data_IF_697130849776
#
_entry.id   IF_697130849776
#
_cell.length_a   1.000
_cell.length_b   1.000
_cell.length_c   1.000
_cell.angle_alpha   90.00
_cell.angle_beta   90.00
_cell.angle_gamma   90.00
#
_symmetry.space_group_name_H-M   'P 1'
#
loop_
_entity.id
_entity.type
_entity.pdbx_description
1 polymer ?
#
# COMPACT_ATOMS: atom_id res chain seq x y z
N UNK A 1 16.20 6.38 50.74
CA UNK A 1 17.93 5.54 50.50
C UNK A 1 17.26 3.89 50.89
N UNK A 2 17.12 3.83 51.73
CA UNK A 2 16.52 2.21 52.65
C UNK A 2 15.85 1.45 51.55
N UNK A 3 14.54 1.46 50.86
CA UNK A 3 14.40 1.00 49.91
C UNK A 3 14.63 0.12 48.79
N UNK A 4 15.81 0.59 47.99
CA UNK A 4 16.77 0.37 47.12
C UNK A 4 17.26 -0.81 47.16
N UNK A 5 18.34 -1.19 48.71
CA UNK A 5 18.98 -2.15 48.75
C UNK A 5 18.27 -3.45 49.68
N UNK A 6 16.79 -3.38 50.06
CA UNK A 6 16.04 -4.65 50.14
C UNK A 6 15.76 -5.56 48.83
N UNK A 7 15.43 -4.51 47.68
CA UNK A 7 14.92 -5.07 46.39
C UNK A 7 16.22 -5.81 45.69
N UNK A 8 17.68 -4.87 45.93
CA UNK A 8 19.01 -5.92 45.30
C UNK A 8 19.12 -7.12 46.23
N UNK A 9 18.73 -7.02 47.54
CA UNK A 9 18.78 -8.84 48.09
C UNK A 9 18.00 -9.55 47.96
N UNK A 10 16.33 -9.35 47.85
CA UNK A 10 15.94 -10.62 46.91
C UNK A 10 16.29 -11.01 45.99
N UNK A 11 16.55 -10.07 44.71
CA UNK A 11 16.89 -10.58 43.28
C UNK A 11 17.74 -11.95 43.54
N UNK A 12 18.82 -11.66 44.19
CA UNK A 12 20.33 -12.06 44.20
C UNK A 12 19.81 -13.60 44.87
N UNK A 13 19.14 -13.60 46.11
CA UNK A 13 18.81 -15.13 46.43
C UNK A 13 17.68 -15.85 45.76
N UNK A 14 17.08 -15.34 45.01
CA UNK A 14 16.40 -16.06 43.70
C UNK A 14 17.10 -16.57 42.65
N UNK A 15 18.44 -15.48 42.03
CA UNK A 15 19.03 -16.21 40.90
C UNK A 15 19.81 -17.16 41.56
N UNK A 16 20.34 -17.25 42.95
CA UNK A 16 21.18 -18.11 43.31
C UNK A 16 20.56 -19.86 43.42
N UNK A 17 19.11 -20.05 44.02
CA UNK A 17 18.34 -21.21 43.70
C UNK A 17 17.78 -21.61 42.58
N UNK A 18 18.13 -20.83 41.32
CA UNK A 18 17.81 -21.22 40.14
C UNK A 18 18.47 -21.93 39.65
N UNK A 19 20.20 -21.77 40.20
CA UNK A 19 21.10 -22.51 39.55
C UNK A 19 21.68 -23.72 40.46
N UNK A 20 20.65 -24.04 41.09
CA UNK A 20 21.60 -25.57 41.66
C UNK A 20 20.48 -26.26 41.44
N UNK A 21 19.38 -26.70 40.52
CA UNK A 21 18.87 -27.78 39.97
C UNK A 21 18.81 -28.67 38.41
N UNK A 22 20.06 -28.84 37.93
CA UNK A 22 20.29 -29.24 36.84
C UNK A 22 21.77 -30.29 36.55
N UNK A 23 20.96 -31.27 37.55
CA UNK A 23 21.78 -32.32 37.07
C UNK A 23 22.32 -33.49 35.43
N UNK A 24 23.27 -33.26 34.92
CA UNK A 24 23.69 -33.89 33.67
C UNK A 24 23.17 -35.45 33.04
N UNK A 25 21.94 -35.26 33.13
CA UNK A 25 21.32 -36.81 32.37
C UNK A 25 21.24 -35.95 30.55
N UNK A 26 21.77 -36.79 30.02
CA UNK A 26 21.06 -36.58 28.02
C UNK A 26 21.55 -35.70 27.51
N UNK A 27 22.58 -35.73 26.91
CA UNK A 27 22.79 -34.46 25.89
C UNK A 27 21.57 -33.88 24.17
N UNK A 28 21.06 -34.86 24.49
CA UNK A 28 19.93 -34.87 23.31
C UNK A 28 18.70 -33.23 23.85
N UNK A 29 18.58 -33.15 24.52
CA UNK A 29 17.68 -31.85 25.30
C UNK A 29 18.12 -30.46 24.52
N UNK A 30 19.40 -29.92 24.93
CA UNK A 30 19.71 -28.57 24.54
C UNK A 30 19.88 -28.68 22.66
N UNK A 31 19.95 -29.34 22.09
CA UNK A 31 19.48 -29.42 20.58
C UNK A 31 18.33 -28.93 19.91
N UNK A 32 17.54 -29.61 21.17
CA UNK A 32 15.69 -28.64 20.68
C UNK A 32 15.76 -27.69 21.00
N UNK A 33 16.16 -26.86 22.21
CA UNK A 33 15.92 -25.68 22.87
C UNK A 33 17.28 -24.49 21.78
N UNK A 34 18.25 -25.13 21.15
CA UNK A 34 18.81 -23.79 19.89
C UNK A 34 18.04 -23.91 18.76
N UNK A 35 17.50 -24.91 18.89
CA UNK A 35 16.48 -25.39 17.18
C UNK A 35 14.84 -24.16 17.58
N UNK A 36 14.73 -24.45 18.51
CA UNK A 36 13.38 -23.43 19.32
C UNK A 36 13.71 -21.95 18.89
N UNK A 37 14.88 -21.72 19.48
CA UNK A 37 15.45 -20.20 19.71
C UNK A 37 15.22 -19.35 17.88
N UNK A 38 16.05 -20.62 17.16
CA UNK A 38 16.64 -20.24 15.81
C UNK A 38 15.32 -20.34 14.77
N UNK A 39 14.20 -20.91 14.98
CA UNK A 39 12.93 -21.50 14.49
C UNK A 39 12.45 -19.83 15.03
N UNK A 40 12.12 -19.42 16.09
CA UNK A 40 11.52 -18.77 16.51
C UNK A 40 12.34 -16.81 15.87
N UNK A 41 13.62 -16.63 16.10
CA UNK A 41 14.36 -16.14 14.99
C UNK A 41 14.12 -15.31 13.81
N UNK A 42 13.88 -16.68 12.87
CA UNK A 42 13.72 -17.07 11.90
C UNK A 42 11.85 -16.41 11.41
N UNK A 43 11.35 -17.06 12.25
CA UNK A 43 9.77 -16.64 11.98
C UNK A 43 9.57 -15.46 12.34
N UNK A 44 10.41 -14.63 13.36
CA UNK A 44 10.64 -12.86 13.41
C UNK A 44 11.50 -12.26 12.18
N UNK A 45 12.05 -12.88 11.73
CA UNK A 45 12.59 -12.11 10.78
C UNK A 45 11.54 -12.49 9.48
N UNK A 46 11.06 -13.59 9.02
CA UNK A 46 9.92 -13.80 7.89
C UNK A 46 8.75 -12.43 7.96
N UNK A 47 8.75 -12.37 9.86
CA UNK A 47 7.31 -11.49 10.13
C UNK A 47 8.14 -9.68 9.27
N UNK A 48 9.50 -9.52 10.06
CA UNK A 48 9.58 -8.45 9.71
C UNK A 48 10.53 -8.35 7.91
N UNK A 49 10.11 -9.62 7.24
CA UNK A 49 10.78 -9.53 5.74
C UNK A 49 9.30 -9.80 5.10
N UNK A 50 7.76 -9.09 5.32
CA UNK A 50 6.83 -9.31 4.45
C UNK A 50 6.84 -7.79 4.04
N UNK A 51 7.01 -7.17 2.66
CA UNK A 51 6.86 -6.25 2.48
C UNK A 51 5.74 -5.51 3.01
N UNK A 52 5.71 -4.12 3.89
CA UNK A 52 4.85 -3.49 3.90
C UNK A 52 3.87 -2.82 3.07
N UNK A 53 2.91 -3.05 2.98
CA UNK A 53 1.89 -3.11 1.31
C UNK A 53 1.34 -1.17 1.38
N UNK A 54 1.79 -1.33 0.37
CA UNK A 54 1.65 0.06 -0.26
C UNK A 54 0.24 0.64 -0.26
N UNK A 55 0.13 2.79 0.52
CA UNK A 55 -0.77 2.88 -0.26
C UNK A 55 -0.54 3.58 -1.37
N UNK A 56 -1.28 2.69 -2.26
CA UNK A 56 -1.39 2.90 -3.56
C UNK A 56 -1.14 4.37 -4.40
N UNK A 57 -0.72 4.58 -5.01
CA UNK A 57 -0.03 6.69 -5.33
C UNK A 57 -0.24 6.35 -6.82
N UNK A 58 -0.20 4.81 -7.85
CA UNK A 58 0.10 4.06 -8.94
C UNK A 58 -0.55 4.90 -9.58
N UNK A 59 -2.13 4.95 -9.49
CA UNK A 59 -3.06 5.74 -10.48
C UNK A 59 -2.37 7.17 -10.28
N UNK A 60 -1.70 7.92 -9.68
CA UNK A 60 -1.63 9.24 -10.34
C UNK A 60 -0.26 9.17 -10.44
N UNK A 61 0.80 8.03 -10.40
CA UNK A 61 1.69 7.79 -11.23
C UNK A 61 1.58 7.70 -12.74
N UNK A 62 0.72 6.85 -12.98
CA UNK A 62 -0.02 6.61 -14.47
C UNK A 62 -0.56 7.77 -15.04
N UNK A 63 -0.99 8.80 -14.45
CA UNK A 63 -1.46 9.82 -15.00
C UNK A 63 -1.07 10.87 -15.19
N UNK A 64 -0.05 11.03 -14.40
CA UNK A 64 1.47 12.42 -14.57
C UNK A 64 2.64 11.53 -15.27
N UNK A 65 2.56 10.30 -15.47
CA UNK A 65 3.60 9.93 -16.52
C UNK A 65 3.13 10.11 -17.93
N UNK A 66 1.71 10.71 -18.21
CA UNK A 66 1.21 11.15 -20.00
C UNK A 66 2.28 12.76 -20.45
N UNK A 67 2.46 13.41 -19.11
CA UNK A 67 3.64 14.13 -19.05
C UNK A 67 4.60 14.85 -17.75
N UNK A 68 5.35 13.96 -17.85
CA UNK A 68 5.94 13.58 -16.83
C UNK A 68 6.79 15.16 -16.32
N UNK A 69 7.17 15.99 -17.62
CA UNK A 69 7.69 17.16 -17.42
C UNK A 69 6.76 18.36 -17.17
N UNK A 70 5.79 18.35 -16.83
CA UNK A 70 4.82 18.72 -16.56
C UNK A 70 4.69 19.19 -14.93
N UNK A 71 4.23 20.71 -14.53
CA UNK A 71 4.79 21.00 -13.37
C UNK A 71 3.78 20.81 -12.50
N UNK A 72 2.31 20.11 -12.92
CA UNK A 72 0.96 19.40 -12.69
C UNK A 72 1.23 18.37 -11.92
N UNK A 73 1.69 17.43 -12.87
CA UNK A 73 2.09 16.21 -12.99
C UNK A 73 3.44 15.77 -11.67
N UNK A 74 4.30 16.72 -11.12
CA UNK A 74 4.73 16.54 -10.52
C UNK A 74 4.34 17.40 -8.77
N UNK A 75 3.68 18.03 -8.72
CA UNK A 75 3.09 18.48 -8.35
C UNK A 75 1.93 17.75 -7.23
N UNK A 76 1.00 17.23 -7.94
CA UNK A 76 0.42 16.40 -7.97
C UNK A 76 0.84 14.51 -7.32
N UNK A 77 1.38 14.55 -8.00
CA UNK A 77 3.27 13.48 -7.54
C UNK A 77 2.94 13.31 -6.41
N UNK A 78 3.60 14.60 -5.75
CA UNK A 78 4.69 15.02 -4.47
C UNK A 78 3.46 14.78 -3.57
N UNK A 79 2.44 15.48 -3.75
CA UNK A 79 1.32 14.96 -2.69
C UNK A 79 0.83 13.43 -2.18
N UNK A 80 0.78 12.89 -3.70
CA UNK A 80 0.31 11.33 -3.31
C UNK A 80 1.08 10.49 -2.54
N UNK A 81 2.60 10.76 -2.77
CA UNK A 81 3.82 10.47 -2.19
C UNK A 81 3.68 10.28 -1.21
N UNK A 82 3.60 12.17 -0.65
CA UNK A 82 3.44 12.25 1.20
C UNK A 82 1.93 11.51 1.56
N UNK A 83 1.31 11.46 0.99
CA UNK A 83 -0.30 11.01 1.59
C UNK A 83 -0.15 8.97 1.47
N UNK A 84 0.77 8.66 0.76
CA UNK A 84 1.32 6.89 0.56
C UNK A 84 2.21 7.11 1.88
N UNK A 85 3.05 7.83 2.07
CA UNK A 85 3.73 7.60 3.32
C UNK A 85 3.28 7.79 4.55
N UNK A 86 2.44 8.91 4.76
CA UNK A 86 1.09 8.95 5.74
C UNK A 86 0.88 7.54 5.56
N UNK A 87 -0.27 7.48 5.26
CA UNK A 87 -1.16 5.73 5.23
C UNK A 87 0.24 4.63 5.77
N UNK A 88 1.39 4.57 5.14
CA UNK A 88 2.44 3.54 5.79
C UNK A 88 2.72 3.58 6.82
N UNK A 89 2.54 4.74 7.25
CA UNK A 89 2.97 4.61 8.70
C UNK A 89 1.89 4.46 9.84
N UNK A 90 0.48 5.13 9.22
CA UNK A 90 -0.09 4.71 10.02
C UNK A 90 -1.04 3.13 9.59
N UNK A 91 -0.70 2.54 9.10
CA UNK A 91 -1.25 0.98 9.14
C UNK A 91 0.28 -0.10 9.52
N UNK A 92 1.25 0.40 10.04
CA UNK A 92 2.15 0.17 10.79
C UNK A 92 2.42 -0.19 12.12
N UNK A 93 1.48 0.93 12.62
CA UNK A 93 1.18 1.21 14.42
C UNK A 93 2.24 1.46 14.84
N UNK A 94 3.27 1.62 14.64
CA UNK A 94 4.85 1.55 15.10
C UNK A 94 4.99 2.69 16.09
N UNK A 95 4.29 4.06 15.86
CA UNK A 95 4.43 5.67 16.29
C UNK A 95 3.35 6.12 17.36
N UNK A 96 4.06 6.67 18.02
CA UNK A 96 2.80 7.28 19.57
C UNK A 96 2.11 8.66 18.40
N UNK A 97 2.46 8.91 17.65
CA UNK A 97 2.72 10.48 16.75
C UNK A 97 2.52 10.62 15.22
N UNK A 98 2.01 11.05 14.63
CA UNK A 98 2.42 11.06 12.88
C UNK A 98 2.34 13.02 12.65
N UNK A 99 2.60 13.46 13.47
CA UNK A 99 2.66 15.08 13.29
C UNK A 99 3.50 15.42 11.77
N UNK A 100 4.62 14.60 11.76
CA UNK A 100 5.86 14.92 11.01
C UNK A 100 5.24 14.76 9.40
N UNK A 101 4.62 13.35 9.01
CA UNK A 101 4.05 12.79 7.75
C UNK A 101 2.75 13.45 7.34
N UNK A 102 1.89 14.00 8.62
CA UNK A 102 1.20 14.76 8.23
C UNK A 102 1.48 16.30 7.94
N UNK A 103 2.49 16.44 8.18
CA UNK A 103 2.79 17.99 7.71
C UNK A 103 3.02 17.98 6.48
N UNK A 104 4.24 17.14 6.08
CA UNK A 104 4.01 16.94 4.45
C UNK A 104 2.77 17.04 3.94
N UNK A 105 1.80 16.21 3.76
CA UNK A 105 0.82 16.05 3.30
C UNK A 105 0.01 17.78 3.44
N UNK A 106 -0.40 18.06 4.29
CA UNK A 106 -0.53 18.90 4.57
C UNK A 106 0.36 20.44 3.37
N UNK A 107 1.79 20.28 3.58
CA UNK A 107 2.65 21.48 2.89
C UNK A 107 2.30 20.78 1.34
N UNK A 108 2.46 19.47 0.96
CA UNK A 108 1.81 19.36 -0.43
C UNK A 108 0.57 19.82 -1.45
N UNK A 109 -0.36 19.77 -0.21
CA UNK A 109 -1.15 20.03 -0.28
C UNK A 109 -1.58 21.73 -1.05
N UNK A 110 -1.05 22.09 0.13
CA UNK A 110 -0.52 23.91 -0.11
C UNK A 110 -0.39 24.66 -0.82
N UNK A 111 1.05 23.60 -1.85
CA UNK A 111 1.61 24.06 -3.03
C UNK A 111 1.01 23.69 -4.55
N UNK A 112 0.07 22.55 -3.76
CA UNK A 112 -0.92 22.54 -5.26
C UNK A 112 -1.91 23.28 -5.14
N UNK A 113 -2.70 23.42 -3.95
CA UNK A 113 -3.72 24.51 -3.71
C UNK A 113 -3.88 25.76 -4.29
N UNK A 114 -2.11 26.20 -3.85
CA UNK A 114 -2.06 27.51 -4.02
C UNK A 114 -1.74 27.64 -5.51
N UNK A 115 -1.54 26.65 -6.17
CA UNK A 115 -1.32 26.84 -7.76
C UNK A 115 -2.51 26.54 -8.65
N UNK A 116 -2.95 25.83 -8.23
CA UNK A 116 -4.23 25.37 -9.16
C UNK A 116 -5.38 25.47 -8.37
N UNK A 117 -5.82 25.74 -7.35
CA UNK A 117 -7.39 26.11 -6.76
C UNK A 117 -7.98 27.02 -7.73
N UNK A 118 -7.45 28.24 -8.16
CA UNK A 118 -8.29 28.88 -8.67
C UNK A 118 -7.64 29.53 -10.65
N UNK A 119 -6.75 28.60 -10.71
CA UNK A 119 -6.24 28.14 -12.12
C UNK A 119 -5.90 27.26 -12.52
N UNK A 120 -7.15 26.04 -12.76
CA UNK A 120 -6.61 24.61 -13.30
C UNK A 120 -5.58 24.72 -14.62
N UNK A 121 -4.74 23.44 -14.44
CA UNK A 121 -3.95 23.47 -15.30
C UNK A 121 -4.42 23.26 -16.98
N UNK A 122 -3.77 23.98 -18.30
CA UNK A 122 -4.33 23.89 -19.26
C UNK A 122 -5.61 22.73 -19.55
N UNK A 123 -5.05 21.48 -19.39
CA UNK A 123 -5.83 20.04 -19.35
C UNK A 123 -6.81 19.97 -18.85
N UNK A 124 -6.87 20.78 -17.74
CA UNK A 124 -8.47 20.89 -16.89
C UNK A 124 -9.14 22.22 -17.00
N UNK A 125 -8.62 22.80 -17.67
CA UNK A 125 -8.86 24.11 -17.52
C UNK A 125 -10.67 24.33 -17.82
N UNK A 126 -11.22 23.33 -18.89
CA UNK A 126 -12.39 23.38 -18.84
C UNK A 126 -13.65 22.35 -18.02
N UNK A 127 -12.91 21.95 -16.77
CA UNK A 127 -13.12 21.17 -15.79
C UNK A 127 -14.26 21.99 -15.04
N UNK A 128 -15.55 21.79 -15.38
CA UNK A 128 -16.42 22.79 -14.48
C UNK A 128 -17.11 22.07 -12.88
N UNK A 129 -16.07 20.57 -12.79
CA UNK A 129 -15.76 20.38 -11.34
C UNK A 129 -14.57 20.99 -10.30
N UNK A 130 -13.34 21.20 -11.16
CA UNK A 130 -12.36 21.34 -10.07
C UNK A 130 -12.54 22.04 -8.40
N UNK A 131 -13.19 23.17 -8.64
CA UNK A 131 -13.07 23.91 -8.02
C UNK A 131 -13.97 23.04 -6.56
N UNK A 132 -14.85 22.15 -7.04
CA UNK A 132 -15.25 21.27 -6.21
C UNK A 132 -14.55 20.61 -5.60
N UNK A 133 -13.73 19.27 -6.46
CA UNK A 133 -12.60 18.22 -6.40
C UNK A 133 -11.55 18.81 -5.67
N UNK A 134 -11.02 19.90 -5.48
CA UNK A 134 -10.31 20.34 -4.53
C UNK A 134 -10.46 20.89 -3.58
N UNK A 135 -11.56 21.63 -3.21
CA UNK A 135 -12.08 21.72 -1.98
C UNK A 135 -12.58 20.45 -1.25
N UNK A 136 -13.01 19.43 -2.05
CA UNK A 136 -13.71 18.27 -1.16
C UNK A 136 -12.17 17.59 -0.62
N UNK A 137 -10.82 17.43 -1.96
CA UNK A 137 -9.65 16.89 -0.97
C UNK A 137 -9.18 17.48 0.35
N UNK A 138 -9.20 19.01 0.33
CA UNK A 138 -8.96 19.93 1.50
C UNK A 138 -9.97 19.31 2.86
N UNK A 139 -10.56 19.07 2.27
CA UNK A 139 -11.67 18.92 3.53
C UNK A 139 -11.15 17.20 4.45
N UNK A 140 -10.96 16.30 3.22
CA UNK A 140 -10.85 15.12 3.36
C UNK A 140 -9.34 14.98 4.42
N UNK A 141 -8.48 15.93 4.09
CA UNK A 141 -7.25 15.97 4.69
C UNK A 141 -7.26 16.70 5.84
N UNK A 142 -8.37 17.33 6.21
CA UNK A 142 -8.56 18.17 7.26
C UNK A 142 -9.33 17.05 8.36
N UNK A 143 -10.03 15.83 8.03
CA UNK A 143 -10.67 14.88 8.48
C UNK A 143 -9.99 14.41 9.14
N UNK A 144 -8.63 13.60 7.92
CA UNK A 144 -7.55 12.81 8.59
C UNK A 144 -6.82 13.25 9.40
N UNK A 145 -6.18 14.80 9.39
CA UNK A 145 -5.63 15.71 10.27
C UNK A 145 -6.42 15.32 11.92
N UNK A 146 -7.53 15.29 11.78
CA UNK A 146 -8.72 15.30 13.03
C UNK A 146 -8.47 14.03 13.63
N UNK A 147 -8.57 12.76 12.81
CA UNK A 147 -8.62 11.33 13.41
C UNK A 147 -7.50 11.28 13.80
N UNK A 148 -5.86 11.36 13.26
CA UNK A 148 -4.29 11.45 13.29
C UNK A 148 -4.43 11.88 14.73
N UNK A 149 -4.97 13.31 15.13
CA UNK A 149 -4.72 13.99 16.43
C UNK A 149 -5.54 13.09 17.54
N UNK A 150 -6.90 12.67 17.20
CA UNK A 150 -8.19 11.68 18.24
C UNK A 150 -7.44 10.48 18.64
N UNK A 151 -5.83 10.00 18.12
CA UNK A 151 -5.54 8.85 18.10
C UNK A 151 -6.20 7.53 17.43
N UNK A 152 -7.47 7.91 16.22
CA UNK A 152 -7.88 7.35 15.35
C UNK A 152 -7.09 6.61 14.25
N UNK A 153 -6.03 5.77 14.28
CA UNK A 153 -5.08 5.76 13.38
C UNK A 153 -5.94 5.03 12.47
N UNK A 154 -6.17 3.93 12.79
CA UNK A 154 -6.91 2.39 11.65
C UNK A 154 -8.20 3.69 11.09
N UNK A 155 -9.00 4.43 11.50
CA UNK A 155 -9.70 5.56 10.72
C UNK A 155 -9.13 6.80 9.85
N UNK A 156 -8.33 6.84 10.35
CA UNK A 156 -6.89 7.85 9.33
C UNK A 156 -6.65 6.93 8.35
N UNK A 157 -6.01 6.11 8.51
CA UNK A 157 -5.53 4.97 7.43
C UNK A 157 -6.93 5.08 6.72
N UNK A 158 -8.16 4.29 6.49
CA UNK A 158 -8.94 4.25 6.18
C UNK A 158 -9.58 5.49 4.93
N UNK A 159 -9.41 6.59 5.64
CA UNK A 159 -9.52 7.66 5.29
C UNK A 159 -8.70 8.12 3.94
N UNK A 160 -7.66 7.92 4.43
CA UNK A 160 -6.48 8.27 3.43
C UNK A 160 -6.30 7.39 2.32
N UNK A 161 -6.86 5.96 2.29
CA UNK A 161 -7.33 4.70 1.20
C UNK A 161 -8.52 5.64 0.47
N UNK A 162 -9.39 5.99 0.83
CA UNK A 162 -10.50 6.71 0.23
C UNK A 162 -9.77 7.94 -0.69
N UNK A 163 -8.97 8.63 0.04
CA UNK A 163 -8.78 9.88 -0.59
C UNK A 163 -7.86 9.78 -1.62
N UNK A 164 -7.11 8.50 -1.44
CA UNK A 164 -6.05 8.15 -2.49
C UNK A 164 -6.79 7.39 -3.58
N UNK A 165 -7.96 7.24 -3.45
CA UNK A 165 -8.53 6.79 -5.00
C UNK A 165 -9.62 7.44 -5.53
N UNK A 166 -9.65 8.54 -4.76
CA UNK A 166 -10.48 9.91 -5.49
C UNK A 166 -9.46 10.72 -6.46
N UNK A 167 -7.84 11.00 -6.19
CA UNK A 167 -7.05 11.38 -6.68
C UNK A 167 -7.13 11.43 -8.23
N UNK A 168 -7.68 10.27 -9.24
CA UNK A 168 -7.89 10.04 -10.24
C UNK A 168 -9.01 11.49 -10.78
N UNK A 169 -9.57 11.64 -9.95
CA UNK A 169 -10.63 12.79 -10.53
C UNK A 169 -9.90 13.72 -10.94
N UNK A 170 -8.54 14.19 -10.90
CA UNK A 170 -7.70 15.46 -11.19
C UNK A 170 -7.68 14.78 -12.21
N UNK A 171 -7.71 13.77 -13.23
CA UNK A 171 -7.35 13.58 -14.55
C UNK A 171 -8.40 13.48 -15.45
N UNK A 172 -9.86 13.10 -14.82
CA UNK A 172 -10.83 13.03 -15.84
C UNK A 172 -11.10 13.98 -17.47
N UNK A 173 -10.26 15.24 -17.22
CA UNK A 173 -10.59 16.15 -17.92
C UNK A 173 -9.44 16.36 -19.03
N UNK A 174 -8.40 15.02 -18.69
CA UNK A 174 -7.04 14.74 -19.83
C UNK A 174 -7.29 14.66 -20.95
N UNK A 175 -8.60 14.19 -21.06
CA UNK A 175 -8.64 12.91 -22.04
C UNK A 175 -7.90 11.86 -22.08
N UNK A 176 -8.55 10.72 -21.47
CA UNK A 176 -7.66 9.51 -21.31
C UNK A 176 -8.02 8.73 -21.96
N UNK A 177 -7.02 8.09 -22.73
CA UNK A 177 -7.39 6.89 -23.63
C UNK A 177 -7.49 6.19 -23.37
N UNK A 178 -8.36 4.94 -24.19
CA UNK A 178 -9.07 3.59 -23.47
C UNK A 178 -8.30 2.77 -22.97
N UNK A 179 -6.98 2.63 -23.15
CA UNK A 179 -5.33 1.84 -22.25
C UNK A 179 -5.76 2.40 -21.02
N UNK A 180 -5.66 3.67 -21.15
CA UNK A 180 -5.37 4.46 -19.72
C UNK A 180 -6.52 4.52 -18.63
N UNK A 181 -7.46 4.69 -19.39
CA UNK A 181 -8.77 3.99 -18.89
C UNK A 181 -8.56 2.65 -18.02
N UNK A 182 -8.50 1.73 -18.89
CA UNK A 182 -8.32 0.12 -18.27
C UNK A 182 -7.16 -0.17 -17.33
N UNK A 183 -6.17 0.79 -17.11
CA UNK A 183 -5.31 0.94 -16.20
C UNK A 183 -6.06 1.19 -14.69
N UNK A 184 -6.49 2.54 -14.98
CA UNK A 184 -7.50 3.40 -13.69
C UNK A 184 -8.25 2.77 -13.27
N UNK A 185 -9.03 1.84 -14.11
CA UNK A 185 -9.99 1.22 -13.11
C UNK A 185 -9.62 -0.40 -12.80
N UNK A 186 -8.31 -0.73 -12.96
CA UNK A 186 -7.98 -1.86 -12.98
C UNK A 186 -7.20 -1.53 -11.40
N UNK A 187 -6.31 -0.62 -11.10
CA UNK A 187 -5.75 -0.16 -10.01
C UNK A 187 -7.24 0.11 -8.71
N UNK A 188 -8.04 0.86 -9.35
CA UNK A 188 -9.65 1.13 -8.74
C UNK A 188 -10.22 -0.29 -7.97
N UNK A 189 -9.82 -1.05 -9.13
CA UNK A 189 -10.36 -2.62 -8.19
C UNK A 189 -9.58 -3.61 -7.39
N UNK A 190 -7.87 -3.19 -7.71
CA UNK A 190 -6.55 -3.71 -6.71
C UNK A 190 -7.28 -2.84 -5.51
N UNK A 191 -7.30 -1.77 -5.37
CA UNK A 191 -7.41 -0.91 -4.17
C UNK A 191 -8.98 -1.21 -3.42
N UNK A 192 -10.01 -1.85 -3.92
CA UNK A 192 -10.97 -1.69 -3.39
C UNK A 192 -10.96 -3.61 -2.93
N UNK A 193 -10.41 -4.27 -3.81
CA UNK A 193 -10.06 -5.71 -3.41
C UNK A 193 -9.18 -5.88 -1.98
N UNK A 194 -8.25 -4.83 -1.84
CA UNK A 194 -7.27 -4.74 -0.55
C UNK A 194 -8.66 -4.32 0.52
N UNK A 195 -9.10 -3.49 0.42
CA UNK A 195 -10.27 -3.02 1.59
C UNK A 195 -10.84 -4.04 1.69
N UNK A 196 -11.60 -4.86 0.82
CA UNK A 196 -12.43 -5.95 0.76
C UNK A 196 -12.10 -6.98 1.54
N UNK A 197 -10.72 -7.30 1.60
CA UNK A 197 -9.61 -8.18 2.41
C UNK A 197 -9.52 -7.95 3.89
N UNK A 198 -9.45 -6.61 4.11
CA UNK A 198 -9.29 -5.81 5.13
C UNK A 198 -10.39 -6.11 6.29
N UNK A 199 -11.81 -5.88 5.43
CA UNK A 199 -13.11 -5.93 6.36
C UNK A 199 -13.61 -7.25 6.27
N UNK A 200 -12.84 -8.31 5.81
CA UNK A 200 -13.05 -9.44 5.44
C UNK A 200 -14.67 -10.02 5.36
N UNK A 201 -14.71 -9.15 3.71
CA UNK A 201 -15.99 -8.96 3.14
C UNK A 201 -15.18 -9.70 1.68
N UNK A 202 -15.61 -11.42 2.30
CA UNK A 202 -15.17 -12.10 0.95
C UNK A 202 -16.09 -12.23 -0.74
N UNK A 203 -17.21 -11.81 -0.27
CA UNK A 203 -18.01 -11.60 -1.61
C UNK A 203 -17.66 -10.54 -2.45
N UNK A 204 -17.52 -9.31 -1.56
CA UNK A 204 -16.71 -7.82 -2.66
C UNK A 204 -15.72 -8.33 -2.84
N UNK A 205 -14.36 -9.11 -2.28
CA UNK A 205 -13.31 -9.19 -2.43
C UNK A 205 -13.29 -10.24 -3.76
N UNK A 206 -14.09 -11.91 -3.85
CA UNK A 206 -14.27 -12.57 -5.07
C UNK A 206 -15.15 -11.67 -6.29
N UNK A 207 -15.74 -10.80 -5.88
CA UNK A 207 -16.40 -10.05 -7.29
C UNK A 207 -15.03 -8.60 -7.72
N UNK A 208 -14.44 -8.42 -6.91
CA UNK A 208 -13.30 -7.61 -7.17
C UNK A 208 -12.39 -8.25 -7.74
N UNK A 209 -11.77 -9.62 -7.74
CA UNK A 209 -10.86 -10.75 -8.06
C UNK A 209 -12.03 -10.65 -9.95
N UNK A 210 -12.86 -11.04 -9.86
CA UNK A 210 -13.57 -11.76 -11.07
C UNK A 210 -13.13 -9.97 -11.65
N UNK A 211 -13.34 -9.20 -11.76
CA UNK A 211 -13.19 -7.93 -12.41
C UNK A 211 -11.80 -7.42 -13.11
N UNK A 212 -11.14 -7.81 -12.17
CA UNK A 212 -9.42 -7.39 -12.22
C UNK A 212 -9.29 -8.83 -13.34
N UNK A 213 -9.61 -10.18 -13.36
CA UNK A 213 -9.44 -10.91 -14.45
C UNK A 213 -9.61 -11.05 -15.54
N UNK A 214 -11.07 -10.06 -15.27
CA UNK A 214 -11.65 -9.85 -17.03
C UNK A 214 -11.10 -8.27 -17.76
N UNK A 215 -10.14 -7.61 -16.64
CA UNK A 215 -9.26 -6.77 -17.14
C UNK A 215 -7.93 -7.02 -17.71
N UNK A 216 -7.72 -7.98 -16.83
CA UNK A 216 -5.99 -8.80 -17.39
C UNK A 216 -6.42 -8.71 -19.18
N UNK A 217 -7.26 -9.39 -19.29
CA UNK A 217 -7.67 -10.01 -20.92
C UNK A 217 -7.54 -8.73 -22.04
N UNK A 218 -7.92 -7.88 -21.41
CA UNK A 218 -8.29 -6.58 -22.07
C UNK A 218 -6.72 -5.75 -22.04
N UNK A 219 -5.70 -5.90 -21.11
CA UNK A 219 -4.60 -5.72 -20.82
C UNK A 219 -3.56 -6.95 -22.29
N UNK A 220 -3.92 -7.89 -22.50
CA UNK A 220 -3.03 -8.84 -23.12
C UNK A 220 -2.29 -8.23 -24.54
N UNK A 221 -3.49 -8.01 -25.51
CA UNK A 221 -3.18 -7.30 -26.50
C UNK A 221 -2.42 -6.46 -26.62
N UNK A 222 -2.34 -5.64 -25.20
CA UNK A 222 -1.48 -3.87 -25.30
C UNK A 222 0.20 -4.59 -25.41
N UNK A 223 0.58 -5.96 -24.78
CA UNK A 223 1.57 -6.62 -24.82
C UNK A 223 2.44 -6.75 -25.69
N UNK A 224 2.63 -5.58 -26.64
CA UNK A 224 3.51 -6.54 -27.91
C UNK A 224 4.94 -7.05 -27.55
N UNK A 225 4.54 -8.41 -28.35
CA UNK A 225 5.49 -9.30 -28.43
C UNK A 225 5.52 -10.67 -28.20
N UNK A 226 6.06 -11.69 -27.86
CA UNK A 226 6.13 -12.75 -27.33
C UNK A 226 5.96 -13.02 -25.52
N UNK A 227 6.32 -11.46 -24.98
CA UNK A 227 6.63 -11.49 -23.51
C UNK A 227 5.17 -11.80 -22.85
N UNK A 228 4.63 -12.84 -22.92
CA UNK A 228 3.40 -13.09 -21.61
C UNK A 228 4.14 -13.59 -20.51
N UNK A 229 5.12 -13.20 -19.97
CA UNK A 229 5.17 -13.47 -18.36
C UNK A 229 4.50 -12.85 -17.69
N UNK A 230 4.36 -11.22 -17.72
CA UNK A 230 3.54 -10.32 -17.01
C UNK A 230 2.21 -10.92 -16.58
N UNK A 231 1.66 -10.83 -17.85
CA UNK A 231 0.29 -11.94 -17.73
C UNK A 231 -0.23 -13.11 -16.80
N UNK A 232 1.04 -14.35 -16.87
CA UNK A 232 0.68 -14.86 -17.14
C UNK A 232 0.73 -15.57 -15.59
N UNK A 233 1.75 -14.13 -14.90
CA UNK A 233 2.18 -15.00 -13.55
C UNK A 233 1.23 -14.20 -12.98
N UNK A 234 0.29 -12.73 -13.49
CA UNK A 234 -0.66 -11.98 -12.82
C UNK A 234 -2.20 -12.84 -13.03
N UNK A 235 -2.33 -13.87 -14.08
CA UNK A 235 -3.22 -14.42 -13.94
C UNK A 235 -3.15 -15.46 -13.16
N UNK A 236 -2.22 -16.27 -13.02
CA UNK A 236 -1.82 -17.66 -11.66
C UNK A 236 -2.38 -16.94 -10.64
N UNK A 237 -1.78 -15.78 -10.06
CA UNK A 237 -1.92 -14.92 -8.90
C UNK A 237 -3.52 -14.62 -8.76
N UNK A 238 -3.94 -13.90 -9.87
CA UNK A 238 -5.59 -13.94 -9.88
C UNK A 238 -6.49 -15.48 -9.39
N UNK A 239 -6.35 -16.61 -10.35
CA UNK A 239 -6.29 -17.66 -9.50
C UNK A 239 -5.95 -18.16 -8.13
N UNK A 240 -4.95 -18.15 -7.76
CA UNK A 240 -4.62 -18.54 -6.43
C UNK A 240 -5.67 -17.70 -5.69
N UNK A 241 -5.63 -16.70 -5.09
CA UNK A 241 -6.37 -15.30 -4.78
C UNK A 241 -8.04 -15.69 -4.42
N UNK A 242 -8.47 -15.68 -5.96
CA UNK A 242 -9.98 -16.21 -5.76
C UNK A 242 -10.41 -17.76 -5.09
N UNK A 243 -8.89 -18.63 -5.31
CA UNK A 243 -8.94 -19.97 -4.74
C UNK A 243 -9.03 -19.73 -3.11
N UNK A 244 -7.86 -18.91 -2.52
CA UNK A 244 -8.16 -18.40 -1.84
C UNK A 244 -9.32 -18.06 -0.56
N UNK A 245 -9.76 -17.29 -1.26
CA UNK A 245 -10.97 -16.18 -0.59
C UNK A 245 -11.73 -17.50 -0.60
N UNK A 246 -12.12 -17.77 -2.07
CA UNK A 246 -13.23 -19.18 -1.57
C UNK A 246 -13.22 -19.97 -0.70
N UNK A 247 -12.02 -20.22 0.04
CA UNK A 247 -11.75 -21.30 1.15
C UNK A 247 -11.69 -20.55 2.48
N UNK A 248 -11.65 -18.98 2.15
CA UNK A 248 -11.94 -18.48 3.52
C UNK A 248 -10.29 -18.41 4.21
N UNK A 249 -9.36 -18.23 3.62
CA UNK A 249 -8.19 -18.12 3.94
C UNK A 249 -7.82 -17.09 4.92
N UNK A 250 -6.55 -16.89 5.54
CA UNK A 250 -6.38 -15.92 6.77
C UNK A 250 -6.18 -14.61 5.89
N UNK A 251 -6.02 -13.69 6.31
CA UNK A 251 -6.14 -12.60 5.95
C UNK A 251 -4.40 -12.52 5.44
N UNK A 252 -3.79 -12.48 6.23
CA UNK A 252 -1.80 -12.45 5.92
C UNK A 252 -1.20 -13.13 4.93
N UNK A 253 -2.16 -14.73 4.10
CA UNK A 253 -1.87 -15.40 2.99
C UNK A 253 -2.74 -14.40 2.07
N UNK A 254 -4.15 -14.02 2.21
CA UNK A 254 -4.44 -12.77 0.89
C UNK A 254 -3.78 -11.81 0.82
N UNK A 255 -3.53 -10.70 1.76
CA UNK A 255 -3.04 -9.88 1.25
C UNK A 255 -1.38 -9.98 0.73
N UNK A 256 -1.15 -11.32 1.30
CA UNK A 256 0.67 -11.35 0.32
C UNK A 256 0.28 -11.87 -0.65
N UNK A 257 -0.65 -12.33 -1.67
CA UNK A 257 -1.30 -12.87 -3.06
C UNK A 257 -1.52 -11.38 -3.53
N UNK A 258 -2.40 -10.69 -3.33
CA UNK A 258 -2.96 -9.30 -3.14
C UNK A 258 -1.66 -8.26 -3.56
N UNK A 259 -0.84 -8.12 -2.65
CA UNK A 259 0.30 -7.27 -3.20
C UNK A 259 1.37 -7.47 -4.03
N UNK A 260 1.77 -9.12 -4.10
CA UNK A 260 2.30 -9.27 -5.24
C UNK A 260 1.64 -9.16 -6.80
N UNK A 261 -0.03 -9.29 -6.37
CA UNK A 261 -0.40 -9.08 -7.99
C UNK A 261 0.01 -7.87 -8.30
N UNK A 262 -0.18 -6.75 -7.24
CA UNK A 262 -0.02 -5.26 -7.42
C UNK A 262 1.19 -5.07 -8.32
N UNK A 263 2.34 -5.58 -7.70
CA UNK A 263 3.72 -5.15 -8.19
C UNK A 263 3.71 -6.03 -9.60
N UNK A 264 3.14 -7.32 -9.74
CA UNK A 264 2.76 -7.21 -11.26
C UNK A 264 1.93 -6.89 -12.04
N UNK A 265 0.83 -6.09 -11.58
CA UNK A 265 -0.04 -5.28 -12.67
C UNK A 265 1.24 -4.23 -13.34
N UNK A 266 1.88 -3.69 -11.90
CA UNK A 266 3.04 -2.53 -11.73
C UNK A 266 4.29 -2.43 -13.05
N UNK A 267 4.66 -3.55 -13.10
CA UNK A 267 5.66 -4.09 -14.17
C UNK A 267 4.80 -4.54 -15.25
N UNK A 268 3.74 -4.65 -15.65
CA UNK A 268 2.91 -5.36 -17.24
C UNK A 268 2.93 -3.37 -17.12
N UNK A 269 2.31 -2.83 -16.63
CA UNK A 269 2.12 -1.45 -17.17
C UNK A 269 3.43 -0.43 -17.24
N UNK A 270 4.34 -0.60 -16.86
CA UNK A 270 5.84 0.02 -16.73
C UNK A 270 6.44 -0.66 -17.92
N UNK A 271 5.98 -1.97 -18.83
CA UNK A 271 6.23 -2.04 -20.02
C UNK A 271 5.43 -1.34 -21.03
N UNK A 272 4.47 -1.47 -20.78
CA UNK A 272 3.07 -0.65 -21.83
C UNK A 272 3.93 0.62 -22.04
N UNK A 273 4.06 1.13 -21.15
CA UNK A 273 4.52 2.65 -21.10
C UNK A 273 5.15 2.75 -22.11
N UNK A 274 6.39 1.75 -21.88
CA UNK A 274 8.27 2.13 -22.07
C UNK A 274 7.58 1.73 -23.29
N UNK A 275 6.83 1.00 -24.47
CA UNK A 275 6.39 0.79 -25.61
C UNK A 275 5.81 1.81 -25.83
N UNK A 276 5.17 2.63 -25.28
CA UNK A 276 4.48 3.99 -26.01
C UNK A 276 5.32 4.69 -26.29
N UNK A 277 6.06 4.83 -25.28
CA UNK A 277 6.92 6.17 -25.29
C UNK A 277 8.72 5.95 -26.09
N UNK A 278 8.68 4.51 -26.66
CA UNK A 278 9.94 4.07 -27.27
C UNK A 278 9.64 3.60 -28.10
N UNK A 279 8.97 3.79 -29.31
CA UNK A 279 8.41 2.54 -30.05
C UNK A 279 9.20 2.21 -30.90
N UNK A 280 10.93 2.30 -30.81
CA UNK A 280 11.68 1.66 -31.16
C UNK A 280 13.05 1.31 -30.51
N UNK A 281 12.66 0.82 -29.24
CA UNK A 281 13.53 0.47 -28.35
C UNK A 281 13.35 -1.36 -28.65
N UNK A 282 14.33 -2.17 -29.37
CA UNK A 282 13.86 -3.35 -29.04
C UNK A 282 14.43 -3.88 -28.20
N UNK A 283 13.92 -4.73 -27.25
CA UNK A 283 14.04 -5.90 -25.95
C UNK A 283 14.81 -6.79 -26.68
#
# INVERSE_FOLDING_TARGET
MLAAERLKMHITHLYKSALIFVKPEASASRQHSMLAYIIIALCLAIIFALPAPACDDTLVMLLTAQNPGSEFSRVIRNFTTDLTALGLALKAMEKTDYEGELTKVMESWLEFSKKYMTSPPPEARNDLRWAAKTSETARSIGEIRKLVNEKRFTDAHDRILELNSKIGMFFEAFGVSDEKQLFIATSANLTSLERALLNNDHAAAASMTREIAGNLESFRPLLKGDDSTGSDEAGKLIEELAAAIAAEANLPALDSKQQRLKIVFEEMRSRILLQEWFPGLKN
#
